data_IF_090960547670
#
_entry.id   IF_090960547670
#
_cell.length_a   1.000
_cell.length_b   1.000
_cell.length_c   1.000
_cell.angle_alpha   90.00
_cell.angle_beta   90.00
_cell.angle_gamma   90.00
#
_symmetry.space_group_name_H-M   'P 1'
#
loop_
_entity.id
_entity.type
_entity.pdbx_description
1 polymer ?
#
# COMPACT_ATOMS: atom_id res chain seq x y z
N UNK A 1 -3.36 6.51 -22.87
CA UNK A 1 -3.66 7.81 -23.35
C UNK A 1 -2.53 8.48 -23.11
N UNK A 2 -2.17 9.75 -23.62
CA UNK A 2 -0.82 10.62 -23.23
C UNK A 2 -1.09 11.42 -21.96
N UNK A 3 -0.24 10.54 -20.68
CA UNK A 3 -0.34 11.63 -19.51
C UNK A 3 -0.07 13.09 -19.46
N UNK A 4 -0.64 13.67 -18.56
CA UNK A 4 -0.15 15.38 -18.10
C UNK A 4 1.17 15.71 -17.80
N UNK A 5 1.95 16.78 -18.23
CA UNK A 5 3.23 17.06 -18.27
C UNK A 5 2.88 17.80 -16.26
N UNK A 6 4.07 17.63 -16.01
CA UNK A 6 4.27 17.94 -14.77
C UNK A 6 5.60 18.72 -14.25
N UNK A 7 6.01 19.73 -13.18
CA UNK A 7 6.87 19.99 -13.12
C UNK A 7 7.70 19.50 -12.21
N UNK A 8 7.82 18.95 -11.22
CA UNK A 8 7.88 18.08 -10.11
C UNK A 8 9.33 17.29 -10.89
N UNK A 9 10.28 16.77 -10.07
CA UNK A 9 11.37 15.74 -11.11
C UNK A 9 10.63 14.49 -11.01
N UNK A 10 9.89 14.13 -10.12
CA UNK A 10 9.47 12.40 -10.18
C UNK A 10 8.00 12.32 -9.69
N UNK A 11 7.36 11.53 -10.63
CA UNK A 11 5.99 10.84 -9.90
C UNK A 11 5.66 9.85 -10.22
N UNK A 12 4.49 9.12 -9.80
CA UNK A 12 3.83 8.24 -10.29
C UNK A 12 2.33 8.06 -9.39
N UNK A 13 1.39 7.34 -10.75
CA UNK A 13 0.20 6.76 -10.42
C UNK A 13 -0.06 5.45 -10.69
N UNK A 14 -0.23 4.89 -9.50
CA UNK A 14 -0.35 3.32 -9.36
C UNK A 14 -2.11 3.32 -9.16
N UNK A 15 -2.60 2.62 -9.58
CA UNK A 15 -3.95 1.42 -8.71
C UNK A 15 -3.38 0.32 -8.04
N UNK A 16 -3.93 0.80 -7.17
CA UNK A 16 -3.73 -0.49 -5.65
C UNK A 16 -4.34 -1.76 -5.56
N UNK A 17 -5.45 -2.34 -6.37
CA UNK A 17 -5.69 -3.60 -6.35
C UNK A 17 -4.65 -4.44 -7.47
N UNK A 18 -4.75 -3.51 -8.69
CA UNK A 18 -3.91 -4.42 -9.91
C UNK A 18 -2.22 -3.90 -9.80
N UNK A 19 -1.52 -3.20 -9.25
CA UNK A 19 -0.55 -2.69 -8.99
C UNK A 19 0.33 -1.87 -10.58
N UNK A 20 -1.42 -1.33 -11.13
CA UNK A 20 -1.01 -0.74 -12.46
C UNK A 20 0.03 0.44 -12.48
N UNK A 21 0.82 1.03 -12.90
CA UNK A 21 1.18 1.92 -13.17
C UNK A 21 0.48 2.88 -14.12
N UNK A 22 -0.27 3.89 -14.05
CA UNK A 22 -0.97 4.56 -14.78
C UNK A 22 -0.40 5.98 -15.10
N UNK A 23 0.44 6.46 -14.74
CA UNK A 23 1.55 7.42 -15.31
C UNK A 23 2.79 7.15 -14.19
N UNK A 24 4.24 7.49 -15.10
CA UNK A 24 5.23 7.76 -14.30
C UNK A 24 6.19 8.58 -14.88
N UNK A 25 6.62 9.19 -14.42
CA UNK A 25 7.89 10.14 -14.43
C UNK A 25 9.07 9.99 -13.42
N UNK A 26 10.23 9.56 -13.86
CA UNK A 26 11.34 9.06 -13.32
C UNK A 26 10.98 8.57 -12.05
N UNK A 27 10.00 7.70 -12.10
CA UNK A 27 9.74 7.07 -10.68
C UNK A 27 10.59 6.20 -10.00
N UNK A 28 11.98 5.70 -10.34
CA UNK A 28 12.38 5.09 -9.84
C UNK A 28 14.05 5.91 -9.50
N UNK A 29 13.71 7.13 -9.91
CA UNK A 29 15.32 7.76 -9.07
C UNK A 29 15.19 8.03 -7.83
N UNK A 30 16.33 7.82 -7.19
CA UNK A 30 16.26 8.12 -6.13
C UNK A 30 16.38 9.27 -5.55
N UNK A 31 15.55 9.61 -4.93
CA UNK A 31 15.42 11.43 -4.28
C UNK A 31 15.18 10.75 -2.49
N UNK A 32 15.90 12.39 -1.77
CA UNK A 32 15.38 12.23 -0.46
C UNK A 32 13.60 12.10 0.00
N UNK A 33 13.40 11.72 0.71
CA UNK A 33 12.07 11.62 0.77
C UNK A 33 11.29 12.42 1.87
N UNK A 34 12.09 13.55 2.55
CA UNK A 34 11.22 14.36 3.19
C UNK A 34 10.74 13.76 4.56
N UNK A 35 9.44 14.08 5.44
CA UNK A 35 8.59 13.72 5.66
C UNK A 35 7.70 12.41 5.67
N UNK A 36 7.66 11.95 4.40
CA UNK A 36 7.22 10.58 4.34
C UNK A 36 7.45 9.77 4.37
N UNK A 37 8.75 9.67 4.84
CA UNK A 37 9.64 8.39 6.28
C UNK A 37 8.25 8.47 7.37
N UNK A 38 7.35 9.28 7.82
CA UNK A 38 6.68 8.79 9.06
C UNK A 38 5.10 8.30 8.19
N UNK A 39 5.18 7.51 6.94
CA UNK A 39 4.08 6.66 6.72
C UNK A 39 4.62 5.50 7.25
N UNK A 40 6.12 5.01 6.52
CA UNK A 40 6.66 4.04 7.43
C UNK A 40 6.57 3.71 8.75
N UNK A 41 7.21 4.55 9.43
CA UNK A 41 6.95 4.90 10.81
C UNK A 41 5.42 4.57 11.35
N UNK A 42 4.63 4.77 11.22
CA UNK A 42 3.03 4.56 11.05
C UNK A 42 2.49 3.44 10.64
N UNK A 43 3.21 2.95 9.93
CA UNK A 43 2.88 1.32 9.05
C UNK A 43 3.15 0.50 10.38
N UNK A 44 4.62 0.54 10.59
CA UNK A 44 5.32 -0.27 11.40
C UNK A 44 4.88 -0.25 12.98
N UNK A 45 4.30 1.01 13.49
CA UNK A 45 3.94 1.26 15.01
C UNK A 45 2.55 0.02 14.72
N UNK A 46 1.69 0.30 13.21
CA UNK A 46 0.29 -0.45 13.18
C UNK A 46 0.89 -1.97 13.05
N UNK A 47 1.26 -2.31 12.52
CA UNK A 47 1.38 -3.81 12.58
C UNK A 47 2.29 -4.45 13.60
N UNK A 48 3.20 -3.95 14.64
CA UNK A 48 4.00 -4.10 15.73
C UNK A 48 3.20 -3.53 17.24
N UNK A 49 1.89 -2.89 17.45
CA UNK A 49 1.59 -2.53 18.40
C UNK A 49 -0.03 -2.84 18.44
N UNK A 50 -0.65 -2.29 19.86
CA UNK A 50 -1.67 -1.83 19.85
C UNK A 50 -2.08 -0.25 20.01
N UNK A 51 -3.41 -0.18 19.15
CA UNK A 51 -3.81 1.48 19.53
C UNK A 51 -3.79 1.96 21.07
N UNK A 52 -4.25 1.15 22.00
CA UNK A 52 -4.50 1.33 23.11
C UNK A 52 -3.17 1.16 24.38
N UNK A 53 -2.06 0.55 23.22
CA UNK A 53 -0.36 0.64 23.79
C UNK A 53 0.00 2.29 24.57
N UNK A 54 0.85 1.91 26.01
CA UNK A 54 1.29 3.30 26.22
C UNK A 54 2.56 3.24 25.79
N UNK A 55 2.99 4.74 25.38
CA UNK A 55 4.38 5.09 24.78
C UNK A 55 4.52 6.31 26.27
N UNK A 56 5.80 5.88 27.05
CA UNK A 56 6.85 6.66 27.96
C UNK A 56 7.41 7.55 27.24
N UNK A 57 7.56 8.88 27.20
CA UNK A 57 8.45 9.70 26.60
C UNK A 57 9.80 9.36 27.50
N UNK A 58 11.01 9.21 26.86
CA UNK A 58 12.38 9.18 27.38
C UNK A 58 13.02 10.38 26.80
N UNK A 59 14.53 10.25 27.07
CA UNK A 59 15.38 11.08 26.48
C UNK A 59 15.19 11.23 25.02
N UNK A 60 14.85 10.11 24.12
CA UNK A 60 15.63 10.21 22.89
C UNK A 60 14.20 10.36 22.28
N UNK A 61 12.60 10.58 22.68
CA UNK A 61 11.57 11.57 22.42
C UNK A 61 11.81 12.62 22.57
N UNK A 62 12.52 13.31 23.60
CA UNK A 62 12.38 14.68 24.43
C UNK A 62 13.38 15.55 24.25
N UNK A 63 14.80 15.01 23.81
CA UNK A 63 16.31 15.57 23.28
C UNK A 63 16.16 14.99 22.09
N UNK A 64 15.92 14.47 21.57
CA UNK A 64 16.28 13.72 20.20
C UNK A 64 16.11 14.70 18.61
N UNK A 65 15.45 15.70 18.99
CA UNK A 65 14.41 16.76 18.12
C UNK A 65 15.59 17.77 18.19
N UNK A 66 16.36 17.63 16.76
CA UNK A 66 17.26 18.62 16.72
C UNK A 66 16.64 19.95 15.80
N UNK A 67 17.39 21.03 15.64
CA UNK A 67 17.57 22.23 14.68
C UNK A 67 16.19 22.75 14.03
N UNK A 68 15.34 22.61 14.98
CA UNK A 68 13.93 23.26 15.02
C UNK A 68 12.90 22.73 14.28
N UNK A 69 13.25 21.02 14.26
CA UNK A 69 11.99 19.88 14.02
C UNK A 69 10.81 19.87 14.47
N UNK A 70 9.64 19.86 13.68
CA UNK A 70 8.40 19.76 14.01
C UNK A 70 8.51 18.99 15.46
N UNK A 71 7.70 19.23 16.33
CA UNK A 71 7.15 18.54 17.78
C UNK A 71 5.59 19.17 18.26
N UNK A 72 5.47 18.03 19.09
CA UNK A 72 4.27 18.78 20.25
C UNK A 72 4.63 18.69 21.77
N UNK A 73 5.92 19.17 21.71
CA UNK A 73 6.30 19.63 22.55
C UNK A 73 6.30 18.49 23.85
N UNK A 74 6.29 17.25 23.84
CA UNK A 74 6.49 16.35 24.92
C UNK A 74 7.30 16.18 25.71
N UNK A 75 7.16 16.00 26.96
CA UNK A 75 7.87 16.06 28.30
C UNK A 75 8.64 14.65 28.86
N UNK A 76 9.65 14.49 29.91
CA UNK A 76 10.22 13.55 29.94
C UNK A 76 8.82 12.38 30.84
N UNK A 77 8.65 11.17 30.51
CA UNK A 77 7.96 10.94 31.88
C UNK A 77 6.39 11.10 31.49
N UNK A 78 6.30 11.91 30.13
CA UNK A 78 4.68 11.96 29.75
C UNK A 78 4.22 10.59 29.23
N UNK A 79 3.31 10.33 28.91
CA UNK A 79 2.36 9.08 28.88
C UNK A 79 1.25 9.37 27.65
N UNK A 80 1.60 9.22 26.25
CA UNK A 80 0.57 9.01 25.11
C UNK A 80 -0.26 7.15 25.31
N UNK A 81 -1.15 7.17 24.58
CA UNK A 81 -1.57 5.91 24.15
C UNK A 81 -0.85 6.28 22.06
N UNK A 82 -0.59 4.71 21.60
CA UNK A 82 -0.07 4.75 20.69
C UNK A 82 -0.85 5.55 19.58
N UNK A 83 -1.89 5.37 19.31
CA UNK A 83 -3.00 6.01 18.88
C UNK A 83 -2.85 7.51 19.06
N UNK A 84 -2.88 8.18 20.17
CA UNK A 84 -2.21 9.41 20.25
C UNK A 84 -1.02 9.94 19.61
N UNK A 85 -0.17 9.02 19.96
CA UNK A 85 1.57 9.13 19.09
C UNK A 85 0.99 8.99 17.54
N UNK A 86 0.27 8.31 17.26
CA UNK A 86 -0.15 8.15 15.56
C UNK A 86 -0.89 9.18 14.76
N UNK A 87 -1.62 9.98 15.82
CA UNK A 87 -1.96 11.20 15.26
C UNK A 87 -1.04 12.41 15.53
N UNK A 88 -0.50 12.10 16.29
CA UNK A 88 1.08 13.58 16.47
C UNK A 88 1.69 13.54 15.00
N UNK A 89 2.13 12.46 15.21
CA UNK A 89 2.71 12.16 13.83
C UNK A 89 1.84 12.24 12.16
N UNK A 90 1.02 12.08 12.19
CA UNK A 90 0.50 12.42 10.84
C UNK A 90 0.49 13.93 10.80
N UNK A 91 -0.59 14.29 12.25
CA UNK A 91 -1.08 15.80 12.06
C UNK A 91 -0.24 16.72 11.93
N UNK A 92 0.59 16.80 13.09
CA UNK A 92 1.62 17.81 13.94
C UNK A 92 2.88 17.54 12.92
N UNK A 93 3.09 16.61 12.22
CA UNK A 93 4.71 16.07 12.02
C UNK A 93 5.33 16.03 12.96
N UNK A 94 5.32 15.62 14.13
CA UNK A 94 5.36 15.20 16.03
C UNK A 94 7.09 14.40 16.01
N UNK A 95 8.32 14.83 15.40
CA UNK A 95 9.17 14.18 15.48
C UNK A 95 9.73 13.39 16.51
N UNK A 96 9.40 14.55 17.95
CA UNK A 96 9.74 13.71 19.09
C UNK A 96 8.93 12.36 19.49
N UNK A 97 7.76 12.01 18.93
CA UNK A 97 7.22 11.63 19.13
C UNK A 97 7.06 10.30 18.04
N UNK A 98 7.88 10.08 16.43
CA UNK A 98 8.09 9.12 15.88
C UNK A 98 9.79 8.89 16.35
N UNK A 99 10.57 9.52 17.07
CA UNK A 99 11.71 8.84 17.66
C UNK A 99 11.39 7.99 18.97
N UNK A 100 9.90 8.43 19.61
CA UNK A 100 9.63 7.66 21.02
C UNK A 100 9.31 6.65 20.21
N UNK A 101 8.73 6.68 19.25
CA UNK A 101 7.52 5.54 19.03
C UNK A 101 8.20 4.30 18.33
N UNK A 102 9.56 4.84 17.30
CA UNK A 102 10.55 3.75 16.95
C UNK A 102 11.79 3.08 18.19
N UNK A 103 11.76 4.05 19.45
CA UNK A 103 12.64 3.12 20.46
C UNK A 103 11.69 1.83 21.14
N UNK A 104 10.01 2.77 20.83
CA UNK A 104 9.64 2.19 21.56
C UNK A 104 8.58 0.34 21.22
N UNK A 105 8.95 0.46 19.91
CA UNK A 105 8.62 -0.56 18.43
C UNK A 105 9.88 -1.90 18.38
N UNK A 106 11.22 -0.25 18.22
CA UNK A 106 12.53 -1.37 17.91
C UNK A 106 13.38 -1.78 19.51
N UNK A 107 12.96 -1.32 20.82
CA UNK A 107 13.94 -1.26 21.73
C UNK A 107 14.73 -0.26 21.58
N UNK A 108 15.19 0.77 20.15
CA UNK A 108 16.28 1.49 19.84
C UNK A 108 16.03 2.54 18.51
N UNK A 109 16.46 3.44 18.31
CA UNK A 109 16.16 4.24 17.12
C UNK A 109 16.62 3.01 16.04
N UNK A 110 18.44 2.92 16.17
CA UNK A 110 18.63 1.88 15.21
C UNK A 110 17.57 0.99 14.91
N UNK A 111 17.38 0.41 15.78
CA UNK A 111 16.87 -1.24 15.56
C UNK A 111 15.62 -1.37 14.72
N UNK A 112 14.82 0.06 15.22
CA UNK A 112 13.40 0.21 14.58
C UNK A 112 14.01 1.21 12.66
N UNK A 113 14.97 1.80 12.45
CA UNK A 113 15.16 1.76 11.37
C UNK A 113 15.57 0.39 10.47
N UNK A 114 16.27 -0.13 11.41
CA UNK A 114 16.98 -1.81 10.49
C UNK A 114 15.67 -2.22 10.38
N UNK A 115 13.92 -2.39 10.73
CA UNK A 115 12.73 -3.07 10.62
C UNK A 115 12.59 -1.85 9.81
N UNK A 116 12.58 -0.52 9.21
CA UNK A 116 12.02 0.00 8.32
C UNK A 116 12.30 -0.61 6.91
N UNK A 117 13.70 -0.60 6.81
CA UNK A 117 14.74 -1.30 5.91
C UNK A 117 14.29 -2.59 5.32
N UNK A 118 13.88 -3.63 6.34
CA UNK A 118 13.67 -5.04 6.51
C UNK A 118 11.82 -5.11 5.31
N UNK A 119 11.01 -3.75 6.69
CA UNK A 119 9.97 -3.65 5.62
C UNK A 119 9.69 -3.41 4.09
N UNK A 120 10.89 -2.21 4.11
CA UNK A 120 10.89 -1.72 2.43
C UNK A 120 11.35 -2.98 1.57
N UNK A 121 12.10 -3.64 1.78
CA UNK A 121 12.33 -4.63 1.12
C UNK A 121 11.32 -6.05 1.03
N UNK A 122 10.74 -6.27 1.95
CA UNK A 122 9.67 -7.21 1.76
C UNK A 122 8.86 -6.51 0.95
N UNK A 123 8.04 -5.37 0.89
CA UNK A 123 7.19 -4.43 0.52
C UNK A 123 7.68 -4.62 -1.52
N UNK A 124 8.99 -5.12 -1.64
CA UNK A 124 9.51 -4.68 -3.09
C UNK A 124 10.36 -3.54 -3.45
N UNK A 125 10.47 -2.36 -2.36
CA UNK A 125 11.29 -1.61 -2.34
C UNK A 125 12.79 -1.55 -2.85
N UNK A 126 12.93 -1.49 -4.40
CA UNK A 126 14.29 -1.40 -4.67
C UNK A 126 15.24 -0.44 -4.70
N UNK A 127 14.90 0.73 -4.38
CA UNK A 127 16.03 1.80 -4.20
C UNK A 127 15.35 2.51 -2.90
N UNK A 128 15.50 2.05 -1.79
CA UNK A 128 14.83 2.64 -0.86
C UNK A 128 16.14 2.33 0.42
N UNK A 129 16.34 3.48 0.97
CA UNK A 129 17.64 3.34 2.49
C UNK A 129 16.65 4.56 3.55
N UNK A 130 16.43 4.37 4.31
CA UNK A 130 16.26 4.71 5.71
C UNK A 130 17.32 4.95 6.82
N UNK A 131 17.51 5.65 7.31
CA UNK A 131 18.32 6.49 7.93
C UNK A 131 17.96 6.39 9.52
N UNK A 132 16.65 7.37 9.53
CA UNK A 132 16.11 7.95 10.55
C UNK A 132 14.45 7.52 10.62
N UNK A 133 13.34 7.81 11.58
CA UNK A 133 12.00 7.52 11.56
C UNK A 133 10.97 8.52 11.04
N UNK A 134 11.97 9.78 11.38
CA UNK A 134 10.96 11.45 11.34
C UNK A 134 11.27 11.83 9.64
N UNK A 135 12.28 11.10 8.99
CA UNK A 135 12.87 11.89 7.61
C UNK A 135 12.98 13.71 7.52
N UNK A 136 14.19 14.00 8.83
CA UNK A 136 14.69 14.64 8.67
C UNK A 136 16.09 14.46 7.67
N UNK A 137 16.91 15.58 7.02
CA UNK A 137 17.47 15.54 6.31
C UNK A 137 18.65 14.79 6.50
N UNK A 138 19.18 13.60 5.68
CA UNK A 138 20.37 12.78 6.25
C UNK A 138 20.79 12.10 4.51
N UNK A 139 22.33 12.50 4.35
CA UNK A 139 22.31 12.27 2.85
C UNK A 139 22.71 10.69 2.47
N UNK A 140 22.54 9.77 3.18
CA UNK A 140 22.22 8.71 3.41
C UNK A 140 20.85 8.52 2.76
N UNK A 141 19.40 8.92 3.64
CA UNK A 141 18.81 8.66 3.32
C UNK A 141 17.77 8.36 1.91
N UNK A 142 16.88 8.05 1.08
CA UNK A 142 16.37 8.03 -0.04
C UNK A 142 15.60 7.20 -0.27
N UNK A 143 14.46 7.70 -1.18
CA UNK A 143 13.56 6.40 -1.61
C UNK A 143 13.66 7.04 -3.05
N UNK A 144 12.42 5.89 -3.73
CA UNK A 144 11.49 6.81 -4.94
C UNK A 144 10.33 6.73 -4.78
N UNK A 145 9.52 7.55 -6.14
CA UNK A 145 8.16 7.70 -6.16
C UNK A 145 7.64 5.95 -6.10
N UNK A 146 7.91 5.40 -6.55
CA UNK A 146 7.22 4.09 -7.00
C UNK A 146 7.44 3.36 -5.52
N UNK A 147 8.59 3.21 -4.84
CA UNK A 147 8.60 2.50 -3.29
C UNK A 147 7.92 3.44 -2.65
N UNK A 148 7.84 4.39 -2.92
CA UNK A 148 7.02 5.12 -1.71
C UNK A 148 5.19 4.91 -2.10
N UNK A 149 5.17 4.74 -3.32
CA UNK A 149 3.25 4.05 -3.83
C UNK A 149 3.65 2.73 -2.68
N UNK A 150 4.34 1.67 -2.99
CA UNK A 150 4.29 0.28 -2.55
C UNK A 150 3.85 0.47 -0.73
N UNK A 151 4.75 1.87 -0.26
CA UNK A 151 4.65 1.86 1.33
C UNK A 151 3.35 2.31 1.28
N UNK A 152 2.80 3.49 0.81
CA UNK A 152 1.38 3.91 0.63
C UNK A 152 0.28 2.44 0.83
N UNK A 153 0.45 1.61 -0.73
CA UNK A 153 -0.76 0.93 -0.66
C UNK A 153 -0.48 -0.48 0.79
N UNK A 154 0.88 -0.44 1.92
CA UNK A 154 0.79 -0.91 2.87
C UNK A 154 -0.14 -0.31 3.47
N UNK A 155 0.53 0.83 3.84
CA UNK A 155 -0.41 1.55 4.61
C UNK A 155 -1.77 1.37 4.79
N UNK A 156 -2.31 2.12 3.88
CA UNK A 156 -3.71 2.31 3.38
C UNK A 156 -4.96 1.05 3.49
N UNK A 157 -3.72 -0.42 3.30
CA UNK A 157 -4.79 -1.64 3.81
C UNK A 157 -4.67 -1.94 5.54
N UNK A 158 -4.77 -0.76 6.30
CA UNK A 158 -4.68 -0.84 7.08
C UNK A 158 -5.87 0.17 7.47
N UNK A 159 -6.90 0.33 8.03
CA UNK A 159 -7.95 0.59 8.34
C UNK A 159 -7.87 1.82 9.50
N UNK A 160 -7.08 1.88 10.58
CA UNK A 160 -7.10 2.52 11.87
C UNK A 160 -5.73 3.44 11.12
N UNK A 161 -4.96 3.31 10.08
CA UNK A 161 -3.79 4.15 9.24
C UNK A 161 -4.47 4.90 8.44
N UNK A 162 -5.83 4.47 7.27
CA UNK A 162 -6.66 5.33 6.62
C UNK A 162 -7.56 6.24 7.75
N UNK A 163 -8.05 5.91 9.02
CA UNK A 163 -8.44 6.45 9.62
C UNK A 163 -7.67 8.01 10.10
N UNK A 164 -6.44 7.23 10.45
CA UNK A 164 -5.51 8.89 11.61
C UNK A 164 -5.03 9.59 10.08
N UNK A 165 -4.58 9.12 9.27
CA UNK A 165 -4.20 9.97 8.03
C UNK A 165 -4.98 10.84 6.71
N UNK A 166 -6.32 10.25 7.11
CA UNK A 166 -7.47 11.20 6.68
C UNK A 166 -8.23 12.45 8.29
N UNK A 167 -7.93 12.24 8.75
CA UNK A 167 -8.18 13.18 9.85
C UNK A 167 -7.91 14.71 9.99
N UNK A 168 -8.49 15.70 9.82
CA UNK A 168 -8.27 17.15 9.87
C UNK A 168 -8.32 17.58 11.10
N UNK A 169 -8.10 16.92 12.50
CA UNK A 169 -8.11 17.13 13.61
C UNK A 169 -8.38 16.25 14.34
N UNK A 170 -7.31 16.20 15.65
CA UNK A 170 -7.39 15.46 16.48
C UNK A 170 -7.17 16.31 17.50
N UNK A 171 -7.41 15.89 19.53
CA UNK A 171 -7.28 16.35 20.54
C UNK A 171 -6.81 15.31 21.38
N UNK A 172 -5.59 15.56 21.96
CA UNK A 172 -4.63 14.95 22.48
C UNK A 172 -5.25 15.59 24.28
N UNK A 173 -6.15 14.76 24.95
CA UNK A 173 -6.35 15.35 26.29
C UNK A 173 -5.74 15.59 26.99
N UNK A 174 -4.98 16.01 28.41
CA UNK A 174 -4.26 16.55 29.45
C UNK A 174 -4.08 15.07 29.48
N UNK A 175 -2.78 14.60 30.05
CA UNK A 175 -1.66 13.31 30.31
C UNK A 175 -1.48 13.69 31.68
N UNK A 176 -0.64 12.80 32.29
CA UNK A 176 -0.08 12.65 33.39
C UNK A 176 0.97 13.71 34.05
N UNK A 177 1.22 14.65 32.74
CA UNK A 177 2.25 15.81 33.33
C UNK A 177 2.04 16.57 32.78
N UNK A 178 0.48 16.77 31.17
CA UNK A 178 0.42 18.55 30.94
C UNK A 178 -1.38 18.63 31.15
N UNK A 179 -1.47 19.41 32.40
CA UNK A 179 -2.94 19.70 32.63
C UNK A 179 -3.72 20.17 31.75
N UNK A 180 -3.12 20.74 30.06
CA UNK A 180 -3.68 20.97 29.31
C UNK A 180 -3.71 20.32 27.76
N UNK A 181 -5.04 20.21 27.32
CA UNK A 181 -5.13 18.89 26.14
C UNK A 181 -4.72 19.53 24.90
N UNK A 182 -3.73 18.96 24.09
CA UNK A 182 -3.37 19.52 22.60
C UNK A 182 -4.06 18.92 21.49
N UNK A 183 -4.56 20.39 20.63
CA UNK A 183 -5.07 20.04 19.24
C UNK A 183 -4.35 19.97 18.34
N UNK A 184 -4.58 19.13 17.46
CA UNK A 184 -3.51 18.48 16.65
C UNK A 184 -4.82 19.14 15.13
N UNK A 185 -4.22 19.83 14.18
CA UNK A 185 -4.58 19.84 13.06
C UNK A 185 -3.94 19.68 11.91
N UNK A 186 -4.14 18.67 10.87
CA UNK A 186 -3.38 18.72 10.07
C UNK A 186 -3.15 19.54 8.91
N UNK A 187 -2.15 19.55 8.81
CA UNK A 187 -1.25 20.46 7.98
C UNK A 187 -1.57 19.80 6.06
N UNK A 188 -2.38 18.89 5.65
CA UNK A 188 -2.25 18.19 4.62
C UNK A 188 -4.01 18.70 4.03
N UNK A 189 -3.46 19.16 3.07
CA UNK A 189 -4.07 20.05 2.38
C UNK A 189 -5.64 19.26 1.74
N UNK A 190 -5.41 17.93 1.22
CA UNK A 190 -6.17 17.43 0.27
C UNK A 190 -7.09 16.70 1.03
N UNK A 191 -6.97 16.44 2.20
CA UNK A 191 -8.19 15.71 3.50
C UNK A 191 -8.63 17.00 3.66
N UNK A 192 -8.13 18.56 4.03
CA UNK A 192 -9.34 19.65 4.64
C UNK A 192 -10.03 20.04 3.66
N UNK A 193 -11.46 20.25 3.58
CA UNK A 193 -12.60 20.47 3.05
C UNK A 193 -12.42 22.20 2.03
N UNK A 194 -12.26 23.08 3.37
CA UNK A 194 -11.83 24.24 3.51
C UNK A 194 -10.89 24.77 2.20
N UNK A 195 -9.74 23.86 2.19
CA UNK A 195 -8.66 24.04 1.12
C UNK A 195 -8.66 24.09 -0.04
N UNK A 196 -8.35 24.63 -0.70
CA UNK A 196 -8.39 24.92 -2.18
C UNK A 196 -7.67 23.64 -3.14
N UNK A 197 -6.83 23.26 -2.29
CA UNK A 197 -6.84 21.52 -3.15
C UNK A 197 -7.27 20.81 -2.19
N UNK A 198 -8.18 20.80 -1.83
CA UNK A 198 -8.90 19.55 -1.16
C UNK A 198 -9.62 18.45 -2.50
N UNK A 199 -9.22 17.28 -2.10
CA UNK A 199 -9.94 16.47 -3.23
C UNK A 199 -10.72 15.07 -2.81
N UNK A 200 -11.83 15.23 -3.14
CA UNK A 200 -12.88 14.34 -2.92
C UNK A 200 -12.25 12.95 -3.28
N UNK A 201 -12.84 12.30 -2.22
CA UNK A 201 -11.94 11.14 -2.13
C UNK A 201 -10.89 10.37 -1.88
N UNK A 202 -10.39 11.54 -1.16
CA UNK A 202 -8.75 11.26 -0.50
C UNK A 202 -9.09 10.69 0.36
N UNK A 203 -8.00 9.57 0.55
CA UNK A 203 -7.91 9.05 1.95
C UNK A 203 -7.13 9.12 3.01
N UNK A 204 -6.49 9.79 2.49
CA UNK A 204 -5.58 10.77 3.76
C UNK A 204 -3.85 10.71 2.95
N UNK A 205 -2.80 10.71 3.45
CA UNK A 205 -1.50 11.31 2.99
C UNK A 205 -0.74 12.28 3.47
N UNK A 206 0.45 12.37 3.38
CA UNK A 206 1.40 13.63 4.18
C UNK A 206 2.36 14.17 2.69
N UNK A 207 2.19 15.56 2.76
CA UNK A 207 3.04 16.66 2.30
C UNK A 207 4.05 16.88 3.24
N UNK A 208 5.36 17.12 3.05
CA UNK A 208 6.74 17.81 3.50
C UNK A 208 7.46 18.08 2.48
N UNK A 209 8.07 19.30 3.07
CA UNK A 209 9.38 19.97 2.57
C UNK A 209 10.31 20.45 3.47
N UNK A 210 11.43 20.29 2.55
CA UNK A 210 12.97 20.40 3.40
C UNK A 210 13.66 21.13 2.18
N UNK A 211 14.51 21.54 2.66
CA UNK A 211 15.85 22.18 1.45
C UNK A 211 16.44 21.44 0.49
N UNK A 212 16.79 20.04 1.51
CA UNK A 212 17.39 19.30 -0.02
C UNK A 212 16.67 18.41 -0.63
N UNK A 213 15.50 18.55 0.17
CA UNK A 213 13.86 17.42 -0.92
C UNK A 213 13.39 18.02 -1.84
N UNK A 214 12.90 18.85 -1.85
CA UNK A 214 12.04 20.16 -2.41
C UNK A 214 10.84 19.30 -1.41
N UNK A 215 9.85 20.21 -2.27
CA UNK A 215 8.20 19.05 -1.63
C UNK A 215 8.35 18.27 -2.03
N UNK A 216 7.81 17.27 -1.00
CA UNK A 216 7.11 16.06 -1.54
C UNK A 216 6.01 15.57 -1.06
N UNK A 217 4.94 14.87 -1.71
CA UNK A 217 3.58 14.69 -1.38
C UNK A 217 3.42 13.07 -2.11
N UNK A 218 2.75 12.59 -0.62
CA UNK A 218 2.32 11.05 -1.47
C UNK A 218 0.63 11.30 -0.24
N UNK A 219 -0.13 10.35 -1.74
CA UNK A 219 -1.66 10.63 -0.73
C UNK A 219 -2.38 9.32 -2.03
N UNK A 220 -3.83 9.19 -1.27
CA UNK A 220 -4.28 7.62 -2.26
C UNK A 220 -5.64 8.31 -2.24
N UNK A 221 -6.51 8.28 -3.36
CA UNK A 221 -7.93 8.24 -2.79
C UNK A 221 -8.70 7.42 -3.70
N UNK A 222 -10.07 7.30 -3.34
CA UNK A 222 -10.79 6.02 -3.81
C UNK A 222 -12.04 6.52 -4.39
N UNK A 223 -12.13 6.66 -5.50
CA UNK A 223 -13.61 6.59 -6.08
C UNK A 223 -14.50 5.57 -6.98
N UNK A 224 -15.50 5.01 -6.90
CA UNK A 224 -16.00 3.86 -7.59
C UNK A 224 -15.76 2.94 -7.46
N UNK A 225 -15.07 2.54 -6.34
CA UNK A 225 -14.32 1.42 -5.84
C UNK A 225 -12.96 0.78 -6.58
N UNK A 226 -12.37 2.41 -6.89
CA UNK A 226 -10.91 2.17 -7.70
C UNK A 226 -10.54 3.18 -6.82
N UNK A 227 -8.73 2.72 -6.18
CA UNK A 227 -8.13 2.83 -5.39
C UNK A 227 -6.75 3.53 -6.36
N UNK A 228 -6.17 5.07 -6.11
CA UNK A 228 -5.45 5.84 -6.88
C UNK A 228 -4.40 6.02 -5.82
N UNK A 229 -3.18 5.71 -5.78
CA UNK A 229 -1.73 6.08 -5.14
C UNK A 229 -1.08 7.29 -5.62
N UNK A 230 -1.29 8.28 -5.60
CA UNK A 230 -0.10 9.16 -6.10
C UNK A 230 1.09 9.51 -5.19
N UNK A 231 2.29 9.78 -5.82
CA UNK A 231 3.67 10.18 -5.23
C UNK A 231 4.46 10.96 -6.09
N UNK A 232 4.37 12.56 -5.50
CA UNK A 232 5.22 13.45 -6.29
C UNK A 232 6.30 13.83 -5.48
N UNK A 233 7.32 14.01 -5.90
CA UNK A 233 8.86 14.51 -5.43
C UNK A 233 10.03 15.11 -6.01
N UNK A 234 10.45 15.93 -5.48
CA UNK A 234 10.91 17.15 -5.75
C UNK A 234 10.16 18.12 -6.50
N UNK A 235 9.23 18.62 -5.69
CA UNK A 235 8.58 19.40 -6.47
C UNK A 235 8.71 20.89 -5.88
N UNK A 236 8.07 22.11 -6.30
CA UNK A 236 7.81 23.43 -5.61
C UNK A 236 7.34 23.16 -4.68
N UNK A 237 7.54 24.17 -3.95
CA UNK A 237 6.21 24.44 -2.71
C UNK A 237 4.73 24.72 -2.82
N UNK A 238 4.15 24.33 -2.49
CA UNK A 238 2.36 24.84 -3.23
C UNK A 238 2.21 24.16 -4.10
N UNK A 239 3.21 23.40 -5.12
CA UNK A 239 2.18 22.76 -6.59
C UNK A 239 2.41 21.21 -6.59
N UNK A 240 3.18 20.54 -5.54
CA UNK A 240 2.76 18.98 -5.57
C UNK A 240 1.13 18.28 -5.34
N UNK A 241 0.69 19.07 -4.53
CA UNK A 241 -1.07 19.20 -4.34
C UNK A 241 -1.93 19.29 -5.65
N UNK A 242 -1.55 20.36 -6.18
CA UNK A 242 -2.04 20.73 -7.62
C UNK A 242 -1.96 19.85 -8.48
N UNK A 243 -0.35 19.25 -8.95
CA UNK A 243 0.19 17.64 -9.81
C UNK A 243 -0.79 16.74 -9.67
N UNK A 244 -0.47 16.76 -8.19
CA UNK A 244 -1.42 15.23 -7.91
C UNK A 244 -2.23 15.11 -7.91
N UNK A 245 -3.62 16.34 -8.05
CA UNK A 245 -4.59 16.54 -8.36
C UNK A 245 -5.09 16.30 -10.07
N UNK A 246 -4.07 16.81 -10.58
CA UNK A 246 -4.05 16.46 -11.87
C UNK A 246 -4.09 14.89 -12.70
N UNK A 247 -2.94 14.46 -12.05
CA UNK A 247 -2.22 12.79 -11.82
C UNK A 247 -3.42 12.08 -12.17
N UNK A 248 -4.02 12.55 -10.25
CA UNK A 248 -5.23 11.41 -10.24
C UNK A 248 -6.49 11.59 -11.09
N UNK A 249 -6.80 13.09 -11.19
CA UNK A 249 -7.90 13.07 -12.44
C UNK A 249 -7.80 12.71 -13.28
N UNK A 250 -6.35 12.53 -13.83
CA UNK A 250 -5.91 11.83 -15.29
C UNK A 250 -6.23 9.87 -15.33
N UNK A 251 -5.70 9.49 -14.21
CA UNK A 251 -5.74 8.16 -13.64
C UNK A 251 -7.44 8.04 -13.55
N UNK A 252 -8.18 8.50 -13.25
CA UNK A 252 -9.39 8.93 -12.71
C UNK A 252 -10.38 8.49 -14.10
N UNK A 253 -9.86 9.49 -14.76
CA UNK A 253 -10.93 9.70 -16.71
C UNK A 253 -10.28 8.89 -17.07
N UNK A 254 -9.06 8.26 -17.34
CA UNK A 254 -8.72 7.90 -18.77
C UNK A 254 -8.35 5.88 -18.56
N UNK A 255 -8.95 5.57 -17.25
CA UNK A 255 -8.89 4.41 -16.77
C UNK A 255 -10.07 3.23 -16.24
N UNK A 256 -9.79 2.21 -16.42
CA UNK A 256 -11.15 1.43 -15.86
C UNK A 256 -10.50 0.57 -15.00
N UNK A 257 -11.10 -0.26 -14.25
CA UNK A 257 -10.98 -1.44 -13.55
C UNK A 257 -11.71 -2.85 -14.30
N UNK A 258 -11.51 -3.92 -15.24
CA UNK A 258 -12.06 -4.49 -14.87
C UNK A 258 -12.02 -5.98 -14.24
N UNK A 259 -13.21 -6.75 -13.75
CA UNK A 259 -12.84 -7.72 -12.88
C UNK A 259 -13.57 -9.24 -13.91
N UNK A 260 -12.49 -9.81 -14.23
CA UNK A 260 -11.90 -10.75 -14.64
C UNK A 260 -12.53 -12.08 -14.29
N UNK A 261 -12.52 -12.24 -13.15
CA UNK A 261 -12.89 -13.36 -12.45
C UNK A 261 -14.66 -13.40 -12.24
N UNK A 262 -15.50 -12.68 -12.58
CA UNK A 262 -16.54 -12.64 -12.58
C UNK A 262 -17.00 -13.49 -13.91
N UNK A 263 -15.75 -13.16 -15.21
CA UNK A 263 -15.96 -13.93 -16.93
C UNK A 263 -15.35 -15.31 -16.58
N UNK A 264 -14.36 -15.55 -16.18
CA UNK A 264 -13.45 -16.96 -15.81
C UNK A 264 -13.20 -17.65 -14.45
N UNK A 265 -13.69 -18.41 -14.52
CA UNK A 265 -14.04 -19.42 -13.21
C UNK A 265 -13.09 -20.40 -12.83
N UNK A 266 -11.62 -19.90 -13.78
CA UNK A 266 -10.59 -20.65 -13.39
C UNK A 266 -9.96 -19.97 -12.58
N UNK A 267 -9.89 -18.64 -12.54
CA UNK A 267 -9.07 -17.62 -11.57
C UNK A 267 -9.63 -17.87 -10.01
N UNK A 268 -8.88 -18.29 -8.92
CA UNK A 268 -8.64 -19.03 -7.90
C UNK A 268 -8.26 -17.15 -7.14
N UNK A 269 -7.74 -16.30 -7.30
CA UNK A 269 -7.73 -15.13 -6.88
C UNK A 269 -6.94 -14.31 -7.37
N UNK A 270 -6.90 -13.08 -7.22
CA UNK A 270 -6.60 -11.51 -8.36
C UNK A 270 -7.48 -11.61 -9.30
N UNK A 271 -7.53 -11.35 -10.40
CA UNK A 271 -8.50 -11.37 -11.91
C UNK A 271 -8.46 -10.03 -12.16
N UNK A 272 -8.51 -8.94 -11.48
CA UNK A 272 -8.69 -7.37 -11.32
C UNK A 272 -7.53 -6.82 -11.80
N UNK A 273 -7.70 -6.08 -13.54
CA UNK A 273 -7.06 -5.75 -14.24
C UNK A 273 -7.33 -4.03 -14.08
N UNK A 274 -6.38 -2.84 -14.44
CA UNK A 274 -6.84 -1.93 -14.82
C UNK A 274 -6.08 -1.58 -16.06
N UNK A 275 -7.09 -1.17 -16.83
CA UNK A 275 -7.14 -0.54 -18.35
C UNK A 275 -7.52 0.78 -18.83
N UNK A 276 -7.00 1.12 -20.30
CA UNK A 276 -7.69 2.30 -20.50
C UNK A 276 -9.12 2.25 -20.85
N UNK A 277 -9.94 3.42 -20.83
CA UNK A 277 -11.24 2.92 -20.61
C UNK A 277 -11.96 2.94 -21.67
N UNK A 278 -12.73 1.69 -21.87
CA UNK A 278 -13.22 1.45 -23.25
C UNK A 278 -12.50 0.02 -24.14
N UNK A 279 -11.55 0.09 -23.13
CA UNK A 279 -10.65 -1.47 -23.48
C UNK A 279 -11.68 -2.98 -22.60
N UNK A 280 -11.43 -3.48 -23.17
CA UNK A 280 -12.31 -5.19 -22.65
C UNK A 280 -11.29 -5.99 -22.45
N UNK A 281 -11.71 -6.91 -22.41
CA UNK A 281 -11.33 -9.03 -21.84
C UNK A 281 -10.53 -8.75 -22.82
N UNK A 282 -11.52 -8.92 -24.01
CA UNK A 282 -10.65 -9.41 -25.64
C UNK A 282 -9.32 -8.23 -25.97
N UNK A 283 -9.09 -7.11 -25.37
CA UNK A 283 -7.97 -6.58 -25.66
C UNK A 283 -6.57 -6.88 -24.90
N UNK A 284 -6.88 -7.78 -24.18
CA UNK A 284 -5.49 -8.39 -23.02
C UNK A 284 -4.71 -9.71 -23.62
N UNK A 285 -3.50 -9.77 -23.35
CA UNK A 285 -2.73 -10.77 -23.72
C UNK A 285 -2.22 -11.46 -22.03
N UNK A 286 -2.31 -12.71 -22.34
CA UNK A 286 -2.06 -13.18 -20.77
C UNK A 286 -0.40 -14.53 -21.14
N UNK A 287 0.24 -14.34 -20.31
CA UNK A 287 1.20 -15.48 -20.24
C UNK A 287 0.93 -16.10 -18.60
N UNK A 288 0.96 -17.48 -18.45
CA UNK A 288 0.56 -18.06 -17.26
C UNK A 288 2.80 -18.81 -16.82
N UNK A 289 2.83 -18.43 -15.63
CA UNK A 289 3.82 -19.38 -15.29
C UNK A 289 3.66 -20.18 -13.99
N UNK A 290 4.09 -21.35 -13.73
CA UNK A 290 3.67 -22.60 -13.05
C UNK A 290 4.31 -21.28 -11.42
N UNK A 291 3.77 -21.29 -10.46
CA UNK A 291 4.21 -21.23 -8.86
C UNK A 291 3.17 -21.78 -8.09
N UNK A 292 3.72 -22.75 -7.21
CA UNK A 292 3.45 -23.51 -6.01
C UNK A 292 2.35 -24.10 -6.21
N UNK A 293 2.48 -25.27 -7.79
CA UNK A 293 1.23 -26.30 -8.09
C UNK A 293 0.06 -25.55 -8.35
N UNK A 294 0.19 -24.50 -8.60
CA UNK A 294 -1.02 -23.34 -9.60
C UNK A 294 -0.10 -22.23 -10.59
N UNK A 295 -1.18 -21.96 -11.23
CA UNK A 295 -0.44 -21.13 -12.46
C UNK A 295 -0.50 -19.43 -12.21
N UNK A 296 0.81 -18.97 -12.12
CA UNK A 296 0.31 -17.23 -11.85
C UNK A 296 0.28 -16.77 -13.20
N UNK A 297 -0.74 -16.27 -13.21
CA UNK A 297 -1.91 -15.52 -15.11
C UNK A 297 -1.35 -14.22 -14.94
N UNK A 298 -0.12 -13.74 -15.74
CA UNK A 298 0.33 -12.00 -16.02
C UNK A 298 -0.45 -11.65 -17.05
N UNK A 299 -1.49 -10.85 -16.83
CA UNK A 299 -2.32 -9.49 -18.25
C UNK A 299 -1.66 -8.66 -18.15
N UNK A 300 -1.64 -8.38 -19.91
CA UNK A 300 -0.80 -7.41 -20.08
C UNK A 300 -1.99 -6.44 -21.53
N UNK A 301 -2.02 -5.26 -21.23
CA UNK A 301 -2.41 -4.32 -22.32
C UNK A 301 -1.40 -3.70 -22.93
N UNK A 302 -1.53 -3.46 -24.72
CA UNK A 302 -0.46 -3.01 -25.27
C UNK A 302 1.12 -3.16 -25.18
N UNK A 303 1.41 -4.63 -24.41
CA UNK A 303 2.32 -5.16 -24.06
C UNK A 303 3.44 -3.99 -22.26
N UNK A 304 2.24 -3.44 -21.78
CA UNK A 304 2.09 -3.17 -20.11
C UNK A 304 1.10 -4.31 -19.77
N UNK A 305 2.18 -4.50 -18.64
CA UNK A 305 1.32 -5.93 -17.28
C UNK A 305 0.45 -4.87 -16.45
N UNK A 306 -0.42 -4.96 -16.38
CA UNK A 306 -1.99 -4.14 -15.71
C UNK A 306 -2.75 -5.43 -14.75
N UNK A 307 -2.54 -6.30 -14.85
CA UNK A 307 -2.99 -7.32 -13.16
C UNK A 307 -2.13 -8.67 -13.29
N UNK A 308 -2.81 -9.06 -12.24
CA UNK A 308 -2.46 -10.63 -12.43
C UNK A 308 -3.30 -11.96 -11.66
N UNK A 309 -3.45 -12.91 -11.69
CA UNK A 309 -4.47 -14.08 -11.15
C UNK A 309 -3.84 -14.86 -10.75
N UNK A 310 -4.24 -15.40 -9.72
CA UNK A 310 -3.69 -17.15 -9.43
C UNK A 310 -4.81 -17.87 -10.74
N UNK A 311 -4.63 -18.97 -10.92
CA UNK A 311 -5.26 -19.23 -12.01
C UNK A 311 -5.28 -21.25 -12.04
N UNK A 312 -6.03 -21.90 -11.92
CA UNK A 312 -5.97 -23.36 -11.67
C UNK A 312 -5.21 -24.15 -13.06
N UNK A 313 -4.28 -25.18 -12.54
CA UNK A 313 -3.25 -25.60 -13.80
C UNK A 313 -4.36 -26.76 -14.32
N UNK A 314 -4.76 -26.79 -15.48
CA UNK A 314 -6.02 -27.39 -15.93
C UNK A 314 -5.24 -28.65 -16.55
N UNK A 315 -4.12 -28.58 -17.10
CA UNK A 315 -3.00 -28.83 -17.60
C UNK A 315 -2.98 -30.39 -17.22
N UNK A 316 -3.49 -31.08 -16.48
CA UNK A 316 -3.16 -32.11 -15.62
C UNK A 316 -4.76 -33.30 -16.32
N UNK A 317 -5.54 -32.36 -16.68
CA UNK A 317 -6.79 -33.16 -16.64
C UNK A 317 -7.34 -33.85 -18.38
N UNK A 318 -5.92 -33.80 -19.49
CA UNK A 318 -5.98 -33.67 -20.95
C UNK A 318 -5.27 -35.72 -20.75
N UNK A 319 -4.99 -36.17 -19.25
CA UNK A 319 -4.58 -37.85 -19.33
C UNK A 319 -5.92 -38.39 -18.70
N UNK A 320 -6.80 -38.13 -19.53
CA UNK A 320 -7.40 -39.32 -19.55
C UNK A 320 -7.73 -40.44 -20.37
N UNK A 321 -7.21 -41.75 -20.83
CA UNK A 321 -7.25 -42.81 -21.25
C UNK A 321 -8.17 -42.96 -22.25
N UNK A 322 -8.11 -42.62 -23.76
CA UNK A 322 -8.58 -43.68 -24.99
C UNK A 322 -8.80 -44.98 -24.31
N UNK A 323 -9.60 -45.49 -23.93
CA UNK A 323 -9.70 -46.51 -23.91
C UNK A 323 -10.12 -47.48 -25.36
N UNK A 324 -9.51 -47.90 -25.66
CA UNK A 324 -9.99 -48.57 -27.16
C UNK A 324 -10.25 -49.76 -26.48
N UNK A 325 -11.60 -49.72 -26.61
CA UNK A 325 -12.24 -50.71 -27.42
C UNK A 325 -11.84 -51.75 -27.89
N UNK A 326 -11.27 -52.93 -27.39
CA UNK A 326 -10.93 -53.77 -28.03
C UNK A 326 -12.28 -54.96 -27.96
N UNK A 327 -12.64 -55.02 -29.14
CA UNK A 327 -13.88 -55.85 -29.51
C UNK A 327 -12.91 -58.00 -29.64
N UNK A 328 -13.21 -58.49 -27.93
CA UNK A 328 -12.39 -59.59 -28.33
C UNK A 328 -12.94 -59.81 -26.55
N UNK A 329 -14.34 -60.65 -26.36
CA UNK A 329 -14.92 -61.73 -25.72
C UNK A 329 -16.14 -61.85 -26.02
N UNK A 330 -16.93 -62.21 -26.70
CA UNK A 330 -18.32 -62.59 -26.78
C UNK A 330 -18.14 -64.61 -26.38
N UNK A 331 -17.96 -64.71 -25.03
CA UNK A 331 -17.58 -66.23 -25.03
C UNK A 331 -17.77 -66.23 -23.35
N UNK A 332 -18.41 -65.56 -22.23
CA UNK A 332 -18.01 -65.52 -20.96
C UNK A 332 -19.19 -65.45 -20.14
N UNK A 333 -20.33 -64.62 -20.97
CA UNK A 333 -21.93 -64.75 -20.48
C UNK A 333 -22.92 -66.57 -20.51
N UNK A 334 -22.28 -67.38 -20.64
CA UNK A 334 -23.62 -68.44 -20.28
C UNK A 334 -23.12 -69.33 -19.28
N UNK A 335 -22.33 -69.16 -18.43
CA UNK A 335 -22.39 -70.25 -17.23
C UNK A 335 -22.10 -69.71 -16.16
N UNK A 336 -22.72 -68.58 -15.61
CA UNK A 336 -23.65 -68.48 -14.10
C UNK A 336 -25.12 -68.03 -13.90
N UNK A 337 -25.83 -68.76 -14.76
CA UNK A 337 -27.25 -68.90 -14.36
C UNK A 337 -28.10 -70.00 -13.97
N UNK A 338 -27.21 -70.50 -12.19
CA UNK A 338 -27.69 -72.21 -11.81
C UNK A 338 -27.34 -71.93 -10.31
N UNK A 339 -27.55 -71.83 -9.52
CA UNK A 339 -27.80 -71.90 -8.24
C UNK A 339 -28.56 -71.04 -7.15
N UNK A 340 -29.75 -71.52 -7.54
CA UNK A 340 -30.45 -70.75 -5.90
C UNK A 340 -30.20 -70.83 -5.03
N UNK A 341 -30.44 -70.05 -3.46
CA UNK A 341 -31.15 -70.63 -2.63
C UNK A 341 -31.44 -69.33 -1.61
N UNK A 342 -32.50 -68.90 -0.82
CA UNK A 342 -32.84 -68.03 0.11
C UNK A 342 -32.49 -67.94 1.61
N UNK A 343 -32.78 -66.18 1.73
CA UNK A 343 -33.27 -65.85 3.37
C UNK A 343 -33.16 -66.51 4.63
N UNK A 344 -32.76 -66.05 5.23
CA UNK A 344 -33.62 -65.16 6.31
C UNK A 344 -33.31 -64.04 7.15
N UNK A 345 -34.36 -63.12 7.30
CA UNK A 345 -34.28 -61.91 7.81
C UNK A 345 -33.91 -62.34 9.53
N UNK A 346 -32.70 -61.27 10.10
CA UNK A 346 -33.56 -61.18 11.37
C UNK A 346 -32.58 -59.44 11.61
#
# INVERSE_FOLDING_TARGET
PQGPEITSASAVVMEDSSNTVLYAKDMDTALSPAGAVKIMTCLLALENSQLTDQVTMTETGVSGVTDGGAHISSQLGEVFTMEQCLYAIMLASANDIALQVAEQIGGSVDAFVQKMNDRAQELGCTNTVFTNPTGLPDDNQHTTAHDLALIMKAAISNDSFRTISGATSYTIPATNVSGGARNLTSSFSMTTPTSATYYQGCIGGRESTTTASGSVLVTAAERNSTTLICVVMNGATGQTANEAITLMDYGFANFQLLDLAEEDFHILSGGTVMVPAGATSDDLTTEDTPSDGQLLRTYSFGGAQVGTAVVEDTSEESTTTEVQENDDNMDAAKAYSESRSPIPYF
#
